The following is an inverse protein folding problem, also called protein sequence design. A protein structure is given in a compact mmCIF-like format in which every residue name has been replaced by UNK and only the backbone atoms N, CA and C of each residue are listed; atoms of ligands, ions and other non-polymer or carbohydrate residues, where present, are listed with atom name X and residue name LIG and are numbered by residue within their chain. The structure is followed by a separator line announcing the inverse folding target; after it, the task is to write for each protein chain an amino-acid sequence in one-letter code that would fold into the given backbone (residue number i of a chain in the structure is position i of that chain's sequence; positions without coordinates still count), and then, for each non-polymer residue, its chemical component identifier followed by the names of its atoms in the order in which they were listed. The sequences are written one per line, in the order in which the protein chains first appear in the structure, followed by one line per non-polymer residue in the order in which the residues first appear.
data_IF_157581064201
#
_entry.id   IF_157581064201
#
_cell.length_a   1.000
_cell.length_b   1.000
_cell.length_c   1.000
_cell.angle_alpha   90.00
_cell.angle_beta   90.00
_cell.angle_gamma   90.00
#
_symmetry.space_group_name_H-M   'P 1'
#
loop_
_entity.id
_entity.type
_entity.pdbx_description
1 polymer ?
#
# COMPACT_ATOMS: atom_id res chain seq x y z
N UNK A 1 18.78 -10.20 -10.45
CA UNK A 1 18.38 -9.85 -9.50
C UNK A 1 18.30 -8.80 -8.84
N UNK A 2 19.00 -7.21 -8.89
CA UNK A 2 18.79 -6.02 -8.66
C UNK A 2 17.65 -5.64 -9.10
N UNK A 3 17.26 -5.81 -10.77
CA UNK A 3 16.19 -5.10 -10.86
C UNK A 3 14.97 -5.22 -10.36
N UNK A 4 14.95 -6.68 -9.75
CA UNK A 4 13.54 -6.86 -8.90
C UNK A 4 13.78 -6.38 -7.44
N UNK A 5 14.41 -6.13 -7.02
CA UNK A 5 15.18 -5.39 -5.55
C UNK A 5 14.64 -4.22 -5.77
N UNK A 6 15.13 -3.36 -7.31
CA UNK A 6 14.88 -2.12 -7.33
C UNK A 6 13.23 -1.58 -7.37
N UNK A 7 12.52 -2.51 -8.44
CA UNK A 7 11.01 -2.61 -8.19
C UNK A 7 10.21 -2.77 -7.23
N UNK A 8 11.27 -3.46 -6.46
CA UNK A 8 10.26 -3.79 -4.83
C UNK A 8 10.33 -3.06 -4.49
N UNK A 9 12.06 -2.43 -4.30
CA UNK A 9 11.99 -0.89 -3.30
C UNK A 9 11.42 0.62 -4.00
N UNK A 10 10.97 0.51 -4.81
CA UNK A 10 10.51 1.13 -5.64
C UNK A 10 8.46 1.71 -5.26
N UNK A 11 8.54 0.64 -5.75
CA UNK A 11 6.89 -0.35 -4.85
C UNK A 11 6.35 -0.19 -3.44
N UNK A 12 7.78 -0.27 -2.44
CA UNK A 12 7.58 0.29 -1.02
C UNK A 12 7.94 1.90 -0.57
N UNK A 13 8.70 2.65 -1.47
CA UNK A 13 8.64 3.78 -1.41
C UNK A 13 7.83 4.74 -1.73
N UNK A 14 6.72 5.07 -0.62
CA UNK A 14 5.65 5.58 -0.43
C UNK A 14 5.96 7.21 0.03
N UNK A 15 5.62 8.55 -0.69
CA UNK A 15 5.80 9.68 -0.96
C UNK A 15 4.43 9.98 -1.10
N UNK A 16 3.79 11.20 -0.06
CA UNK A 16 2.45 11.79 0.04
C UNK A 16 3.01 13.24 -0.24
N UNK A 17 1.68 14.25 -0.94
CA UNK A 17 1.68 15.27 -1.45
C UNK A 17 2.20 15.93 -2.22
N UNK A 18 3.25 15.10 -3.16
CA UNK A 18 4.23 15.67 -3.72
C UNK A 18 4.10 15.18 -5.11
N UNK A 19 4.54 15.13 -6.30
CA UNK A 19 4.53 14.88 -7.76
C UNK A 19 5.76 14.30 -7.49
N UNK A 20 5.86 12.57 -8.04
CA UNK A 20 7.52 12.18 -7.86
C UNK A 20 7.42 11.26 -8.96
N UNK A 21 8.91 10.90 -9.48
CA UNK A 21 9.01 10.52 -10.91
C UNK A 21 8.66 8.93 -10.42
N UNK A 22 8.59 8.28 -9.64
CA UNK A 22 8.69 7.04 -8.86
C UNK A 22 7.90 5.84 -9.94
N UNK A 23 6.23 6.36 -10.84
CA UNK A 23 5.85 5.19 -11.35
C UNK A 23 6.57 5.29 -13.01
N UNK A 24 7.37 6.35 -13.06
CA UNK A 24 8.26 6.47 -14.64
C UNK A 24 9.54 5.32 -14.46
N UNK A 25 10.04 5.88 -13.54
CA UNK A 25 11.06 5.19 -12.80
C UNK A 25 10.72 3.29 -12.70
N UNK A 26 10.11 3.22 -12.09
CA UNK A 26 9.36 1.75 -12.27
C UNK A 26 9.13 1.31 -13.68
N UNK A 27 8.19 1.94 -14.43
CA UNK A 27 7.95 1.53 -15.97
C UNK A 27 9.68 1.25 -16.76
N UNK A 28 10.76 2.14 -16.11
CA UNK A 28 11.92 1.96 -17.30
C UNK A 28 12.84 0.72 -16.87
N UNK A 29 12.38 0.36 -15.47
CA UNK A 29 13.47 -0.85 -14.80
C UNK A 29 12.85 -2.18 -14.99
N UNK A 30 11.33 -2.18 -15.10
CA UNK A 30 10.68 -3.44 -15.40
C UNK A 30 10.38 -3.19 -16.77
N UNK A 31 10.85 -2.67 -17.54
CA UNK A 31 10.75 -2.74 -19.61
C UNK A 31 11.79 -3.94 -19.87
N UNK A 32 10.80 -4.10 -21.04
CA UNK A 32 12.12 -5.39 -21.46
C UNK A 32 13.72 -4.81 -22.21
N UNK A 33 13.77 -3.76 -22.66
CA UNK A 33 14.81 -3.30 -23.36
C UNK A 33 15.69 -2.69 -22.39
N UNK A 34 15.28 -2.69 -20.83
CA UNK A 34 16.54 -2.37 -20.05
C UNK A 34 16.63 -3.71 -19.28
N UNK A 35 15.70 -4.18 -19.11
CA UNK A 35 16.06 -5.95 -19.23
C UNK A 35 16.95 -6.31 -19.75
N UNK A 36 16.81 -6.55 -20.62
CA UNK A 36 18.07 -7.08 -21.50
C UNK A 36 19.29 -6.10 -21.81
N UNK A 37 19.71 -4.98 -21.14
CA UNK A 37 20.58 -4.27 -21.44
C UNK A 37 20.88 -3.46 -22.15
N UNK A 38 20.23 -3.32 -23.58
CA UNK A 38 19.81 -2.26 -24.64
C UNK A 38 19.45 -1.36 -23.87
N UNK A 39 20.39 -0.30 -23.63
CA UNK A 39 20.34 1.31 -23.39
C UNK A 39 21.40 1.97 -24.30
N UNK A 40 20.75 2.90 -24.39
CA UNK A 40 21.91 3.98 -25.18
C UNK A 40 21.37 5.04 -24.37
N UNK A 41 22.20 6.42 -24.67
CA UNK A 41 21.73 7.85 -24.13
C UNK A 41 20.49 8.40 -24.71
N UNK A 42 19.95 7.87 -25.83
CA UNK A 42 18.72 8.65 -26.07
C UNK A 42 17.22 7.48 -26.05
N UNK A 43 17.72 6.50 -24.94
CA UNK A 43 16.60 5.08 -24.76
C UNK A 43 15.08 5.82 -24.07
N UNK A 44 15.16 7.13 -23.18
CA UNK A 44 13.68 7.69 -22.86
C UNK A 44 13.44 8.15 -23.92
N UNK A 45 14.03 8.84 -24.89
CA UNK A 45 13.14 9.42 -25.87
C UNK A 45 12.71 8.29 -26.78
N UNK A 46 12.88 7.12 -26.67
CA UNK A 46 12.89 5.93 -28.08
C UNK A 46 12.23 5.30 -27.67
N UNK A 47 11.41 5.13 -26.18
CA UNK A 47 11.45 4.09 -25.57
C UNK A 47 9.87 4.27 -25.20
N UNK A 48 10.25 5.75 -24.23
CA UNK A 48 8.74 6.53 -23.69
C UNK A 48 8.66 7.79 -24.32
N UNK A 49 8.98 8.36 -25.04
CA UNK A 49 8.09 9.76 -25.49
C UNK A 49 7.00 9.98 -25.32
N UNK A 50 5.54 8.81 -25.49
CA UNK A 50 4.59 8.85 -24.98
C UNK A 50 4.13 8.50 -23.76
N UNK A 51 4.59 8.19 -23.18
CA UNK A 51 4.82 7.22 -21.63
C UNK A 51 4.16 8.46 -20.63
N UNK A 52 2.90 7.67 -20.06
CA UNK A 52 1.99 8.38 -19.39
C UNK A 52 1.73 7.66 -18.39
N UNK A 53 1.74 7.94 -16.89
CA UNK A 53 1.16 6.89 -15.52
C UNK A 53 -0.10 6.57 -15.70
N UNK A 54 -0.08 5.50 -15.65
CA UNK A 54 -1.27 4.85 -15.47
C UNK A 54 -2.11 5.86 -14.34
N UNK A 55 -3.66 5.95 -15.26
CA UNK A 55 -4.55 6.53 -13.95
C UNK A 55 -5.96 5.45 -13.71
N UNK A 56 -5.50 4.36 -14.03
CA UNK A 56 -6.32 3.59 -13.30
C UNK A 56 -6.88 3.01 -11.70
N UNK A 57 -7.45 4.13 -11.43
CA UNK A 57 -7.66 3.50 -9.76
C UNK A 57 -8.31 2.41 -9.66
N UNK A 58 -8.00 1.71 -8.22
CA UNK A 58 -8.36 0.58 -8.05
C UNK A 58 -10.31 1.04 -8.01
N UNK A 59 -10.96 -0.20 -8.34
CA UNK A 59 -12.57 0.35 -8.18
C UNK A 59 -12.57 0.34 -6.57
N UNK A 60 -13.86 1.11 -6.28
CA UNK A 60 -14.52 1.80 -4.96
C UNK A 60 -14.41 0.49 -4.18
N UNK A 61 -15.01 0.01 -4.25
CA UNK A 61 -15.39 -1.52 -3.29
C UNK A 61 -14.01 -2.53 -3.26
N UNK A 62 -12.68 -1.98 -3.81
CA UNK A 62 -11.70 -2.51 -3.23
C UNK A 62 -10.62 -1.24 -2.83
N UNK A 63 -10.76 -0.03 -2.44
CA UNK A 63 -10.35 0.94 -1.65
C UNK A 63 -11.34 0.80 -0.45
N UNK A 64 -12.84 0.60 0.12
CA UNK A 64 -13.25 0.50 0.82
C UNK A 64 -13.13 -1.05 1.74
N UNK A 65 -12.51 -2.23 0.93
CA UNK A 65 -12.60 -3.03 1.38
C UNK A 65 -11.05 -2.88 2.18
N UNK A 66 -10.34 -2.42 1.61
CA UNK A 66 -8.49 -2.13 1.95
C UNK A 66 -8.76 -1.20 3.50
N UNK A 67 -9.46 -0.27 3.45
CA UNK A 67 -9.65 0.89 4.60
C UNK A 67 -10.06 0.25 5.42
N UNK A 68 -11.38 -0.54 5.42
CA UNK A 68 -11.92 -1.27 6.48
C UNK A 68 -11.22 -2.70 6.84
N UNK A 69 -10.26 -3.37 5.97
CA UNK A 69 -8.88 -3.81 6.72
C UNK A 69 -8.06 -3.56 7.33
N UNK A 70 -7.59 -2.07 6.82
CA UNK A 70 -6.59 -1.72 8.17
C UNK A 70 -7.21 -0.91 9.14
N UNK A 71 -8.73 -0.46 8.99
CA UNK A 71 -9.29 -0.14 10.48
C UNK A 71 -9.29 -1.21 11.30
N UNK A 72 -10.19 -2.69 10.44
CA UNK A 72 -10.08 -3.87 11.87
C UNK A 72 -8.67 -4.28 12.39
N UNK A 73 -7.32 -4.68 11.52
CA UNK A 73 -5.95 -4.63 11.85
C UNK A 73 -5.67 -3.86 13.22
N UNK A 74 -5.93 -2.25 12.62
CA UNK A 74 -5.62 -1.57 13.92
C UNK A 74 -6.27 -1.37 15.09
N UNK A 75 -7.37 -1.49 15.25
CA UNK A 75 -8.31 -1.95 16.42
C UNK A 75 -7.48 -3.27 17.08
N UNK A 76 -7.58 -4.10 16.52
CA UNK A 76 -7.09 -5.67 17.27
C UNK A 76 -5.72 -5.12 18.25
N UNK A 77 -4.84 -4.38 17.02
CA UNK A 77 -3.22 -3.73 17.90
C UNK A 77 -3.73 -2.58 18.89
N UNK A 78 -4.90 -1.64 19.04
CA UNK A 78 -5.36 -0.89 19.78
C UNK A 78 -6.40 -1.31 21.00
N UNK A 79 -6.78 -2.52 21.13
CA UNK A 79 -7.82 -3.21 22.36
C UNK A 79 -6.75 -2.99 23.38
N UNK A 80 -5.60 -2.15 23.75
CA UNK A 80 -4.86 -1.87 25.29
C UNK A 80 -5.35 -0.15 25.59
N UNK A 81 -6.05 0.78 24.76
CA UNK A 81 -5.86 2.03 25.14
C UNK A 81 -6.99 2.38 24.47
N UNK A 82 -8.01 2.80 24.92
CA UNK A 82 -9.46 4.10 24.92
C UNK A 82 -9.14 5.18 24.54
N UNK A 83 -9.90 5.71 24.30
CA UNK A 83 -9.68 6.99 23.57
C UNK A 83 -9.62 8.18 24.75
N UNK A 84 -9.42 8.19 25.59
CA UNK A 84 -9.09 9.33 27.08
C UNK A 84 -7.34 8.32 27.54
N UNK A 85 -6.92 7.81 27.54
CA UNK A 85 -5.59 7.31 27.81
C UNK A 85 -5.67 7.27 29.58
N UNK A 86 -6.70 6.70 29.45
CA UNK A 86 -6.71 6.30 30.81
C UNK A 86 -7.01 5.30 30.81
N UNK A 87 -6.69 4.52 32.10
CA UNK A 87 -6.09 3.04 32.42
C UNK A 87 -7.95 2.06 32.47
N UNK A 88 -8.34 2.47 31.85
CA UNK A 88 -9.97 1.76 31.81
C UNK A 88 -9.93 0.23 31.91
N UNK A 89 -9.76 -0.22 33.62
CA UNK A 89 -10.06 -1.37 34.39
C UNK A 89 -9.52 -2.44 34.10
N UNK A 90 -9.43 -3.47 35.21
CA UNK A 90 -8.16 -5.11 35.26
C UNK A 90 -8.50 -5.61 34.45
N UNK A 91 -9.21 -5.92 33.02
CA UNK A 91 -9.50 -6.66 32.01
C UNK A 91 -8.33 -6.76 30.74
N UNK A 92 -7.43 -6.87 31.05
CA UNK A 92 -6.74 -6.79 29.32
C UNK A 92 -7.37 -7.40 27.90
N UNK A 93 -8.05 -8.72 28.49
CA UNK A 93 -8.61 -9.86 28.16
C UNK A 93 -9.90 -9.75 27.51
N UNK A 94 -10.84 -8.48 27.78
CA UNK A 94 -12.02 -8.19 27.78
C UNK A 94 -12.60 -8.45 26.30
N UNK A 95 -13.45 -8.92 25.88
CA UNK A 95 -14.35 -9.31 24.37
C UNK A 95 -14.62 -8.54 23.93
N UNK A 96 -14.83 -7.18 24.76
CA UNK A 96 -15.63 -5.83 23.92
C UNK A 96 -15.12 -4.80 23.78
N UNK A 97 -13.38 -5.17 23.68
CA UNK A 97 -12.10 -4.66 23.34
C UNK A 97 -12.50 -4.79 22.14
N UNK A 98 -12.92 -6.21 21.51
CA UNK A 98 -12.38 -6.83 20.08
C UNK A 98 -13.55 -6.54 19.16
N UNK A 99 -12.40 -5.74 18.10
CA UNK A 99 -14.11 -5.59 16.57
C UNK A 99 -14.13 -6.53 15.85
N UNK A 100 -14.51 -7.60 16.75
CA UNK A 100 -14.47 -9.02 15.92
C UNK A 100 -15.99 -9.43 15.24
N UNK A 101 -16.99 -8.00 15.29
CA UNK A 101 -17.91 -8.04 14.29
C UNK A 101 -18.60 -8.89 15.40
N UNK A 102 -18.96 -9.36 16.46
CA UNK A 102 -20.02 -10.31 17.38
C UNK A 102 -21.50 -9.64 17.44
N UNK A 103 -22.24 -10.99 17.19
CA UNK A 103 -23.48 -10.90 16.92
C UNK A 103 -24.10 -12.18 17.48
N UNK A 104 -25.43 -11.38 18.79
CA UNK A 104 -26.05 -12.54 19.12
C UNK A 104 -26.96 -13.33 18.16
N UNK A 105 -27.04 -15.00 18.10
CA UNK A 105 -27.95 -15.07 17.84
C UNK A 105 -27.95 -15.65 15.78
N UNK A 106 -26.63 -15.04 15.27
CA UNK A 106 -26.10 -16.39 14.18
C UNK A 106 -25.91 -17.80 14.36
N UNK A 107 -26.31 -19.17 14.07
CA UNK A 107 -26.31 -20.67 14.21
C UNK A 107 -25.51 -20.88 13.10
#
# INVERSE_FOLDING_TARGET
DAVRKMDWALQHYVILGVTTNIPFLRAVITSDAFRQGDVTTDFVDRHFADWQPSTKAPPDMALVAAALAELLEGEAQGAGAGPTGEPQGDDPLSPWRQATGFRLGER
#
